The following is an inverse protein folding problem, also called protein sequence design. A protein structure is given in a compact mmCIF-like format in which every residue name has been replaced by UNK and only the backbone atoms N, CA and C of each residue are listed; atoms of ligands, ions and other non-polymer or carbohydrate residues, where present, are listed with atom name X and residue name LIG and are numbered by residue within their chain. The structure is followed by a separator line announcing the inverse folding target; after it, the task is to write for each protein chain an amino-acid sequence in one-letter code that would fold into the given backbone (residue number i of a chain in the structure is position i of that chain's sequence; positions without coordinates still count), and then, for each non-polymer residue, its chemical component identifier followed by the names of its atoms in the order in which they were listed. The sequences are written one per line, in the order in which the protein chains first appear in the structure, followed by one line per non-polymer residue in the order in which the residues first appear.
data_IF_449869691556
#
_entry.id   IF_449869691556
#
_cell.length_a   1.000
_cell.length_b   1.000
_cell.length_c   1.000
_cell.angle_alpha   90.00
_cell.angle_beta   90.00
_cell.angle_gamma   90.00
#
_symmetry.space_group_name_H-M   'P 1'
#
loop_
_entity.id
_entity.type
_entity.pdbx_description
1 polymer ?
#
# COMPACT_ATOMS: atom_id res chain seq x y z
N UNK A 1 3.83 14.99 13.55
CA UNK A 1 3.83 15.36 12.15
C UNK A 1 2.79 14.51 11.62
N UNK A 2 2.15 14.52 10.85
CA UNK A 2 1.27 14.07 9.90
C UNK A 2 2.19 13.13 9.54
N UNK A 3 1.93 11.48 8.84
CA UNK A 3 2.20 10.62 8.13
C UNK A 3 1.92 10.75 6.76
N UNK A 4 3.28 10.68 6.16
CA UNK A 4 3.43 10.75 4.67
C UNK A 4 3.85 9.51 3.87
N UNK A 5 3.35 9.51 2.59
CA UNK A 5 3.33 7.73 1.99
C UNK A 5 5.06 7.88 1.97
N UNK A 6 5.65 8.92 1.08
CA UNK A 6 6.79 8.92 1.04
C UNK A 6 7.97 8.12 2.29
N UNK A 7 7.48 8.56 3.78
CA UNK A 7 8.28 8.41 4.66
C UNK A 7 8.54 6.54 4.79
N UNK A 8 7.26 5.92 4.30
CA UNK A 8 6.80 4.07 4.19
C UNK A 8 8.17 3.63 3.49
N UNK A 9 9.00 3.23 3.97
CA UNK A 9 10.16 2.72 3.51
C UNK A 9 9.55 0.96 3.40
N UNK A 10 9.36 0.58 4.41
CA UNK A 10 8.62 -0.69 4.64
C UNK A 10 7.06 -1.30 5.60
N UNK A 11 6.97 -2.43 5.59
CA UNK A 11 5.84 -2.57 6.51
C UNK A 11 6.06 -2.14 8.08
N UNK A 12 7.68 -2.18 8.48
CA UNK A 12 7.75 -2.04 9.87
C UNK A 12 7.55 -0.58 10.15
N UNK A 13 7.28 0.65 9.03
CA UNK A 13 6.81 1.93 9.69
C UNK A 13 5.48 2.01 9.76
N UNK A 14 4.18 0.89 9.52
CA UNK A 14 3.46 1.10 9.75
C UNK A 14 3.19 0.59 11.62
N UNK A 15 4.14 -0.17 12.20
CA UNK A 15 3.79 -0.63 13.64
C UNK A 15 3.45 0.06 14.66
N UNK A 16 2.88 0.25 15.48
CA UNK A 16 2.37 1.30 16.29
C UNK A 16 1.33 2.40 15.94
N UNK A 17 1.05 2.75 14.59
CA UNK A 17 0.47 3.19 13.84
C UNK A 17 -1.21 3.93 14.45
N UNK A 18 -1.25 4.67 14.72
CA UNK A 18 -2.66 4.89 15.19
C UNK A 18 -3.68 4.62 13.86
N UNK A 19 -5.17 4.70 13.94
CA UNK A 19 -6.22 4.04 13.08
C UNK A 19 -6.53 5.67 12.48
N UNK A 20 -6.09 6.81 13.06
CA UNK A 20 -6.08 8.14 12.41
C UNK A 20 -5.24 8.48 11.22
N UNK A 21 -3.83 7.96 11.67
CA UNK A 21 -2.44 7.59 10.67
C UNK A 21 -2.49 6.44 9.46
N UNK A 22 -3.39 5.77 9.85
CA UNK A 22 -3.64 4.46 8.92
C UNK A 22 -4.77 4.78 7.70
N UNK A 23 -5.74 5.76 8.28
CA UNK A 23 -6.64 6.30 7.24
C UNK A 23 -6.03 7.04 6.83
N UNK A 24 -5.68 8.47 7.28
CA UNK A 24 -4.75 9.65 6.46
C UNK A 24 -3.89 8.82 5.29
N UNK A 25 -3.30 7.67 5.74
CA UNK A 25 -2.22 7.06 4.60
C UNK A 25 -3.28 5.95 3.27
N UNK A 26 -4.25 5.65 3.89
CA UNK A 26 -4.84 4.67 2.78
C UNK A 26 -5.24 5.99 1.96
N UNK A 27 -6.03 7.40 2.04
CA UNK A 27 -6.40 8.18 1.10
C UNK A 27 -4.84 8.78 0.33
N UNK A 28 -3.50 8.66 0.58
CA UNK A 28 -2.11 8.87 -0.17
C UNK A 28 -2.38 7.61 -0.96
N UNK A 29 -2.52 6.68 -0.22
CA UNK A 29 -2.51 5.52 -1.22
C UNK A 29 -3.60 4.92 -2.17
N UNK A 30 -4.70 5.78 -2.07
CA UNK A 30 -5.76 5.95 -3.11
C UNK A 30 -5.23 6.56 -4.03
N UNK A 31 -4.75 7.93 -3.59
CA UNK A 31 -4.37 8.76 -4.38
C UNK A 31 -3.50 8.85 -5.60
N UNK A 32 -2.38 8.12 -4.82
CA UNK A 32 -1.18 7.45 -5.38
C UNK A 32 -1.39 6.37 -6.61
N UNK A 33 -2.12 5.14 -6.52
CA UNK A 33 -2.60 4.56 -7.50
C UNK A 33 -3.72 4.71 -8.11
N UNK A 34 -4.83 5.88 -8.35
CA UNK A 34 -5.27 6.57 -9.42
C UNK A 34 -4.36 7.43 -10.28
N UNK A 35 -3.67 8.16 -9.94
CA UNK A 35 -2.91 9.19 -10.67
C UNK A 35 -1.78 8.31 -11.32
N UNK A 36 -1.32 7.11 -10.49
CA UNK A 36 -0.39 5.97 -11.66
C UNK A 36 -1.40 5.30 -12.94
N UNK A 37 -2.39 4.57 -12.11
CA UNK A 37 -2.87 4.15 -13.24
C UNK A 37 -3.73 4.72 -14.46
N UNK A 38 -4.03 6.33 -13.96
CA UNK A 38 -4.52 7.43 -14.70
C UNK A 38 -3.37 7.31 -16.27
N UNK A 39 -2.18 7.34 -16.03
CA UNK A 39 -1.19 7.49 -16.91
C UNK A 39 -1.13 6.21 -17.47
N UNK A 40 -0.88 4.97 -16.63
CA UNK A 40 -0.07 3.73 -17.41
C UNK A 40 -1.54 2.36 -17.73
N UNK A 41 -2.31 2.95 -17.18
CA UNK A 41 -3.74 1.63 -17.42
C UNK A 41 -3.27 0.72 -16.37
N UNK A 42 -4.14 -0.12 -16.15
CA UNK A 42 -4.14 -1.55 -15.41
C UNK A 42 -5.28 -1.77 -14.47
N UNK A 43 -5.22 -2.77 -13.48
CA UNK A 43 -6.58 -2.62 -12.50
C UNK A 43 -6.91 -1.80 -11.62
N UNK A 44 -7.70 -0.73 -11.34
CA UNK A 44 -8.01 0.26 -10.56
C UNK A 44 -8.97 -0.38 -9.42
N UNK A 45 -10.09 -1.32 -9.47
CA UNK A 45 -11.29 -1.18 -8.37
C UNK A 45 -10.29 -2.14 -8.02
N UNK A 46 -9.86 -3.03 -8.28
CA UNK A 46 -9.32 -4.83 -7.40
C UNK A 46 -8.07 -3.54 -6.45
N UNK A 47 -7.39 -3.05 -6.36
CA UNK A 47 -6.51 -2.22 -5.89
C UNK A 47 -7.31 -1.43 -5.03
N UNK A 48 -8.41 -0.26 -5.50
CA UNK A 48 -8.82 0.62 -4.35
C UNK A 48 -9.65 -0.28 -3.24
N UNK A 49 -10.17 -1.08 -3.96
CA UNK A 49 -10.89 -2.38 -2.47
C UNK A 49 -10.45 -2.86 -1.70
N UNK A 50 -8.90 -3.08 -1.31
CA UNK A 50 -8.36 -3.72 -0.67
C UNK A 50 -7.30 -2.72 0.05
N UNK A 51 -7.31 -1.57 0.01
CA UNK A 51 -6.36 -0.79 0.48
C UNK A 51 -6.21 -0.40 2.38
N UNK A 52 -7.11 -0.47 2.55
CA UNK A 52 -6.91 -0.86 4.43
C UNK A 52 -6.93 -1.87 4.64
N UNK A 53 -7.20 -3.45 3.96
CA UNK A 53 -6.73 -4.96 4.13
C UNK A 53 -5.65 -5.01 3.85
N UNK A 54 -5.08 -4.42 3.26
CA UNK A 54 -3.37 -4.37 2.81
C UNK A 54 -2.63 -3.91 4.03
N UNK A 55 -3.37 -2.37 4.46
CA UNK A 55 -2.73 -1.69 5.86
C UNK A 55 -2.24 -2.59 7.15
N UNK A 56 -3.59 -3.09 7.18
CA UNK A 56 -4.44 -3.73 8.16
C UNK A 56 -2.98 -5.24 8.46
N UNK A 57 -3.04 -6.34 7.31
CA UNK A 57 -2.07 -7.03 7.09
C UNK A 57 -0.93 -6.70 7.42
N UNK A 58 -0.41 -5.49 7.00
CA UNK A 58 1.15 -5.26 7.67
C UNK A 58 1.34 -4.68 8.64
N UNK A 59 0.04 -3.65 9.12
CA UNK A 59 0.57 -3.54 11.17
C UNK A 59 0.17 -4.12 11.75
N UNK A 60 -0.75 -6.37 11.68
CA UNK A 60 -1.00 -7.18 12.39
C UNK A 60 0.65 -7.92 12.32
N UNK A 61 0.86 -8.41 10.81
CA UNK A 61 1.86 -9.59 10.65
C UNK A 61 3.39 -8.78 10.20
N UNK A 62 4.26 -9.68 10.66
CA UNK A 62 6.19 -9.45 10.15
C UNK A 62 6.55 -10.04 8.55
N UNK A 63 5.44 -9.47 8.00
CA UNK A 63 6.22 -9.56 6.56
C UNK A 63 8.09 -8.94 6.86
N UNK A 64 8.55 -9.46 5.93
CA UNK A 64 8.66 -10.87 4.96
C UNK A 64 8.93 -12.16 6.29
N UNK A 65 8.89 -11.94 7.13
CA UNK A 65 8.99 -13.21 7.92
C UNK A 65 7.54 -14.41 7.92
N UNK A 66 6.49 -13.65 8.04
CA UNK A 66 5.15 -14.08 7.62
C UNK A 66 4.91 -13.81 6.10
N UNK A 67 4.14 -14.71 5.67
CA UNK A 67 3.86 -14.65 4.09
C UNK A 67 2.83 -14.17 3.95
N UNK A 68 2.45 -13.32 3.47
CA UNK A 68 1.52 -12.78 2.84
C UNK A 68 1.17 -12.81 1.42
N UNK A 69 0.25 -14.28 0.62
CA UNK A 69 0.07 -14.51 -0.58
C UNK A 69 -1.30 -13.78 -1.05
N UNK A 70 -0.74 -12.93 -2.54
CA UNK A 70 -1.92 -12.23 -3.27
C UNK A 70 -2.56 -13.13 -4.31
N UNK A 71 -3.55 -13.93 -4.32
CA UNK A 71 -3.97 -15.12 -5.32
C UNK A 71 -3.98 -13.64 -6.23
N UNK A 72 -4.02 -14.27 -8.09
CA UNK A 72 -3.06 -13.94 -9.17
C UNK A 72 -2.44 -12.49 -9.08
N UNK A 73 -2.91 -11.43 -8.10
CA UNK A 73 -2.00 -10.12 -7.93
C UNK A 73 -2.41 -8.91 -8.36
N UNK A 74 -3.92 -8.89 -9.01
CA UNK A 74 -4.14 -7.92 -9.95
C UNK A 74 -4.84 -6.60 -8.80
N UNK A 75 -4.41 -6.92 -7.47
CA UNK A 75 -5.15 -6.12 -6.12
C UNK A 75 -3.71 -6.11 -5.17
N UNK A 76 -2.59 -5.94 -5.54
CA UNK A 76 -1.47 -5.74 -4.86
C UNK A 76 -0.95 -4.84 -4.78
N UNK A 77 -1.28 -3.20 -5.17
CA UNK A 77 -0.23 -2.70 -5.49
C UNK A 77 0.16 -1.32 -4.36
N UNK A 78 -0.83 -1.85 -3.73
CA UNK A 78 -1.08 -1.33 -1.86
C UNK A 78 0.39 -1.84 -1.39
N UNK A 79 0.36 -3.56 -1.60
CA UNK A 79 1.24 -4.13 -1.11
C UNK A 79 2.47 -3.57 -1.48
N UNK A 80 2.90 -3.77 -2.63
CA UNK A 80 4.07 -3.05 -3.85
C UNK A 80 4.63 -1.80 -3.19
N UNK A 81 3.87 -0.86 -2.88
CA UNK A 81 3.81 0.56 -2.06
C UNK A 81 4.74 0.45 -1.05
N UNK A 82 3.90 -0.47 0.06
CA UNK A 82 4.27 -0.31 1.30
C UNK A 82 5.96 -1.53 1.24
N UNK A 83 6.33 -2.11 0.24
CA UNK A 83 6.92 -2.55 0.71
C UNK A 83 8.37 -2.68 -0.03
N UNK A 84 8.21 -1.21 -0.01
CA UNK A 84 10.00 -0.47 -0.94
C UNK A 84 10.11 -0.40 -2.57
N UNK A 85 9.03 -0.74 -2.82
CA UNK A 85 8.70 -0.55 -4.28
C UNK A 85 8.02 0.87 -4.99
N UNK A 86 8.30 2.09 -3.91
CA UNK A 86 7.19 3.20 -4.03
C UNK A 86 8.20 3.84 -5.26
N UNK A 87 9.64 3.71 -5.57
CA UNK A 87 9.96 4.68 -6.55
C UNK A 87 9.76 4.21 -8.24
N UNK A 88 9.59 2.90 -8.07
CA UNK A 88 9.14 1.85 -9.01
C UNK A 88 7.82 1.73 -9.49
N UNK A 89 6.76 2.16 -8.71
CA UNK A 89 5.59 1.96 -8.84
C UNK A 89 5.14 2.28 -10.15
N UNK A 90 5.34 2.91 -11.04
CA UNK A 90 4.57 3.78 -12.21
C UNK A 90 5.34 2.84 -13.30
N UNK A 91 6.48 2.01 -13.54
CA UNK A 91 7.09 1.44 -13.97
C UNK A 91 6.51 0.09 -14.87
N UNK A 92 5.33 -0.24 -14.76
CA UNK A 92 4.35 -1.03 -14.22
C UNK A 92 4.73 -1.86 -15.00
#
# INVERSE_FOLDING_TARGET
MPIRLEDIQSPKDLKGRSVAELEALAEQLRTRIIETVSETGGHLASNLGVVELTLALHTVLNSPEDKIVWDVSHQCYTHKLLTGRQDTFGQL
#
